data_IF_981902387156
#
_entry.id   IF_981902387156
#
_cell.length_a   1.000
_cell.length_b   1.000
_cell.length_c   1.000
_cell.angle_alpha   90.00
_cell.angle_beta   90.00
_cell.angle_gamma   90.00
#
_symmetry.space_group_name_H-M   'P 1'
#
loop_
_entity.id
_entity.type
_entity.pdbx_description
1 polymer ?
#
# COMPACT_ATOMS: atom_id res chain seq x y z
N UNK A 1 -13.56 1.94 0.11
CA UNK A 1 -12.21 1.65 -0.04
C UNK A 1 -11.69 0.95 -1.60
N UNK A 2 -10.59 1.18 -2.28
CA UNK A 2 -10.70 1.07 -3.28
C UNK A 2 -8.87 0.76 -3.47
N UNK A 3 -8.98 -0.81 -4.46
CA UNK A 3 -7.66 -1.09 -4.47
C UNK A 3 -7.25 -1.03 -5.98
N UNK A 4 -5.73 -0.44 -6.05
CA UNK A 4 -5.22 -0.17 -6.90
C UNK A 4 -4.13 -0.97 -7.47
N UNK A 5 -3.73 -1.55 -8.55
CA UNK A 5 -2.26 -1.98 -9.18
C UNK A 5 -1.81 -1.72 -10.03
N UNK A 6 -0.58 -1.46 -10.34
CA UNK A 6 0.46 -1.22 -11.59
C UNK A 6 0.85 -3.01 -12.23
N UNK A 7 1.01 -3.12 -13.73
CA UNK A 7 0.83 -4.23 -14.31
C UNK A 7 2.43 -4.21 -14.32
N UNK A 8 2.87 -5.36 -14.15
CA UNK A 8 3.87 -5.76 -14.04
C UNK A 8 5.19 -5.63 -15.29
N UNK A 9 5.70 -4.32 -15.87
CA UNK A 9 5.68 -4.09 -17.25
C UNK A 9 7.21 -3.49 -16.98
N UNK A 10 8.05 -3.10 -17.91
CA UNK A 10 9.63 -2.14 -17.99
C UNK A 10 8.71 -0.85 -18.14
N UNK A 11 7.10 -0.68 -18.45
CA UNK A 11 6.62 0.73 -18.59
C UNK A 11 6.74 1.58 -17.14
N UNK A 12 6.71 2.54 -17.02
CA UNK A 12 7.34 3.81 -15.86
C UNK A 12 5.92 3.82 -15.41
N UNK A 13 5.73 3.80 -14.24
CA UNK A 13 4.12 4.31 -13.32
C UNK A 13 3.44 5.67 -14.26
N UNK A 14 4.00 6.48 -14.20
CA UNK A 14 3.62 7.38 -15.53
C UNK A 14 2.52 6.83 -16.77
N UNK A 15 3.37 6.42 -17.33
CA UNK A 15 2.84 5.57 -18.28
C UNK A 15 1.65 4.61 -18.35
N UNK A 16 1.44 3.74 -17.87
CA UNK A 16 0.43 2.85 -17.28
C UNK A 16 -0.82 3.41 -16.35
N UNK A 17 0.09 4.02 -14.95
CA UNK A 17 -0.68 4.67 -14.35
C UNK A 17 -1.52 3.47 -13.39
N UNK A 18 -2.41 4.06 -12.35
CA UNK A 18 -3.15 3.02 -11.67
C UNK A 18 -4.16 2.24 -11.82
N UNK A 19 -4.41 0.77 -11.97
CA UNK A 19 -5.55 0.61 -12.49
C UNK A 19 -6.72 -0.36 -11.58
N UNK A 20 -7.82 0.06 -11.49
CA UNK A 20 -8.47 -0.52 -10.28
C UNK A 20 -8.97 -1.59 -10.43
N UNK A 21 -8.75 -2.51 -9.32
CA UNK A 21 -8.70 -3.90 -9.11
C UNK A 21 -10.06 -4.37 -8.55
N UNK A 22 -10.59 -5.31 -8.93
CA UNK A 22 -11.81 -6.14 -8.14
C UNK A 22 -11.76 -6.84 -6.83
N UNK A 23 -10.17 -7.56 -6.93
CA UNK A 23 -10.01 -8.35 -5.83
C UNK A 23 -8.28 -8.98 -5.79
N UNK A 24 -7.64 -8.47 -4.58
CA UNK A 24 -6.05 -8.84 -4.08
C UNK A 24 -6.24 -9.74 -3.30
N UNK A 25 -5.09 -11.07 -3.65
CA UNK A 25 -4.18 -12.16 -3.18
C UNK A 25 -3.53 -11.86 -2.75
N UNK A 26 -3.31 -11.96 -1.24
CA UNK A 26 -2.12 -12.02 -0.69
C UNK A 26 -1.54 -13.30 0.01
N UNK A 27 -0.22 -13.49 -0.75
CA UNK A 27 0.56 -15.00 -0.73
C UNK A 27 1.65 -14.63 0.86
N UNK A 28 1.21 -14.70 2.05
CA UNK A 28 2.34 -14.12 2.66
C UNK A 28 2.67 -15.14 4.07
N UNK A 29 3.66 -15.63 4.59
CA UNK A 29 3.73 -16.27 6.02
C UNK A 29 2.93 -15.69 7.15
N UNK A 30 3.33 -16.03 8.00
CA UNK A 30 2.83 -15.36 9.26
C UNK A 30 2.88 -14.63 9.85
N UNK A 31 4.63 -14.78 9.64
CA UNK A 31 5.38 -13.33 10.05
C UNK A 31 4.72 -11.89 9.34
N UNK A 32 4.80 -12.32 8.22
CA UNK A 32 4.58 -11.48 6.74
C UNK A 32 3.58 -10.43 7.42
N UNK A 33 2.35 -11.89 7.54
CA UNK A 33 0.84 -11.34 7.78
C UNK A 33 0.71 -10.57 9.33
N UNK A 34 2.05 -10.29 9.95
CA UNK A 34 1.70 -9.74 11.38
C UNK A 34 2.48 -8.29 10.98
N UNK A 35 3.47 -8.41 10.07
CA UNK A 35 4.19 -7.09 10.20
C UNK A 35 3.11 -6.34 9.12
N UNK A 36 2.66 -6.67 8.12
CA UNK A 36 1.21 -5.96 7.36
C UNK A 36 0.11 -5.44 8.23
N UNK A 37 -0.27 -6.37 8.90
CA UNK A 37 -1.37 -5.87 9.74
C UNK A 37 -0.75 -5.08 10.84
N UNK A 38 0.31 -4.95 11.54
CA UNK A 38 1.00 -3.59 12.35
C UNK A 38 1.21 -2.77 11.17
N UNK A 39 1.64 -2.70 10.27
CA UNK A 39 1.60 -1.64 9.18
C UNK A 39 0.53 -0.88 8.83
N UNK A 40 -0.91 -1.67 8.92
CA UNK A 40 -2.09 -1.08 8.25
C UNK A 40 -2.86 -0.55 9.75
N UNK A 41 -2.56 -0.73 11.19
CA UNK A 41 -2.89 0.22 11.99
C UNK A 41 -1.95 1.31 12.59
N UNK A 42 -0.61 0.99 11.96
CA UNK A 42 -0.14 2.64 12.44
C UNK A 42 -0.32 3.31 11.12
N UNK A 43 -0.60 3.16 9.72
CA UNK A 43 -1.44 3.76 9.13
C UNK A 43 -2.52 4.43 9.01
N UNK A 44 -3.55 3.81 9.97
CA UNK A 44 -4.91 4.60 10.41
C UNK A 44 -4.67 5.05 11.62
N UNK A 45 -3.71 5.25 12.34
CA UNK A 45 -3.31 6.12 13.52
C UNK A 45 -2.81 7.33 12.76
N UNK A 46 -1.63 7.06 11.52
CA UNK A 46 -1.40 8.35 10.97
C UNK A 46 -2.61 9.67 10.37
N UNK A 47 -3.51 8.65 9.77
CA UNK A 47 -4.54 8.72 8.90
C UNK A 47 -5.63 10.08 10.41
N UNK A 48 -5.41 9.23 11.36
CA UNK A 48 -6.75 9.69 12.37
C UNK A 48 -5.49 10.72 13.25
N UNK A 49 -4.13 11.46 12.87
CA UNK A 49 -3.83 12.27 13.84
C UNK A 49 -3.27 13.12 12.70
N UNK A 50 -3.21 12.97 11.34
CA UNK A 50 -3.15 13.80 10.39
C UNK A 50 -3.95 14.58 9.28
N UNK A 51 -4.90 13.95 9.41
CA UNK A 51 -6.31 13.73 8.53
C UNK A 51 -5.98 14.07 7.39
N UNK A 52 -6.49 15.75 6.42
CA UNK A 52 -5.89 15.47 5.08
C UNK A 52 -4.55 15.63 4.15
N UNK A 53 -4.02 15.83 5.66
CA UNK A 53 -2.32 16.13 5.01
C UNK A 53 -1.86 14.71 4.86
N UNK A 54 -2.28 13.55 4.86
CA UNK A 54 -1.86 12.47 4.65
C UNK A 54 -2.05 11.87 2.98
N UNK A 55 -1.03 11.77 2.63
CA UNK A 55 -0.60 11.12 1.10
C UNK A 55 -1.03 9.84 1.46
N UNK A 56 0.18 8.94 1.34
CA UNK A 56 0.34 7.38 0.71
C UNK A 56 1.95 6.71 1.69
N UNK A 57 2.16 5.95 2.34
CA UNK A 57 3.15 5.22 2.83
C UNK A 57 3.43 4.08 1.94
N UNK A 58 4.84 3.82 1.90
CA UNK A 58 4.85 2.14 1.44
C UNK A 58 5.60 1.33 2.42
N UNK A 59 4.60 0.09 2.49
CA UNK A 59 5.36 -0.97 3.36
C UNK A 59 6.90 -0.92 3.37
N UNK A 60 7.80 -1.26 2.78
CA UNK A 60 9.14 -0.96 2.31
C UNK A 60 9.64 0.23 2.98
N UNK A 61 9.23 1.36 3.03
CA UNK A 61 9.76 2.28 3.74
C UNK A 61 9.81 2.87 5.26
N UNK A 62 8.88 1.44 5.94
CA UNK A 62 9.20 1.38 7.17
C UNK A 62 9.35 -0.02 8.02
N UNK A 63 9.67 -1.51 6.93
CA UNK A 63 9.67 -2.13 7.26
C UNK A 63 10.77 -2.95 5.94
N UNK A 64 11.91 -2.97 6.35
CA UNK A 64 13.09 -3.27 5.27
C UNK A 64 13.33 -4.79 4.92
N UNK A 65 12.60 -5.58 5.59
CA UNK A 65 11.98 -6.73 5.27
C UNK A 65 11.54 -6.87 4.15
N UNK A 66 10.79 -6.20 3.25
CA UNK A 66 10.02 -5.87 2.09
C UNK A 66 10.13 -5.27 0.89
N UNK A 67 11.77 -4.88 1.01
CA UNK A 67 12.18 -3.82 0.27
C UNK A 67 12.63 -4.62 -1.28
N UNK A 68 12.58 -5.85 -1.06
CA UNK A 68 12.39 -6.79 -2.64
C UNK A 68 10.99 -7.08 -3.01
N UNK A 69 10.25 -6.63 -2.03
CA UNK A 69 8.19 -7.38 -2.38
C UNK A 69 8.02 -6.14 -3.58
N UNK A 70 6.87 -6.66 -3.58
CA UNK A 70 5.96 -5.58 -4.50
C UNK A 70 5.32 -4.96 -3.65
N UNK A 71 5.14 -3.35 -4.11
CA UNK A 71 5.14 -2.39 -3.48
C UNK A 71 3.73 -2.77 -3.13
N UNK A 72 3.83 -2.58 -1.71
CA UNK A 72 2.08 -2.42 -0.84
C UNK A 72 1.83 -0.80 -0.14
N UNK A 73 0.90 -0.13 -0.40
CA UNK A 73 0.96 1.66 -0.58
C UNK A 73 -0.37 1.54 0.12
N UNK A 74 -0.51 2.31 1.34
CA UNK A 74 -1.65 2.43 2.13
C UNK A 74 -1.71 4.23 1.60
N UNK A 75 -2.67 4.64 0.66
CA UNK A 75 -3.46 6.05 0.86
C UNK A 75 -4.58 6.58 1.09
N UNK A 76 -4.56 7.86 1.94
CA UNK A 76 -5.92 7.99 2.24
C UNK A 76 -7.12 8.37 0.98
N UNK A 77 -8.19 7.64 1.27
CA UNK A 77 -9.31 7.60 0.38
C UNK A 77 -9.69 9.22 0.52
N UNK A 78 -9.45 9.84 -1.03
CA UNK A 78 -10.36 11.14 -1.38
C UNK A 78 -11.65 11.24 -1.00
N UNK A 79 -12.43 11.71 -0.01
CA UNK A 79 -13.42 12.21 -0.17
C UNK A 79 -14.04 12.91 -1.44
N UNK A 80 -14.40 12.31 -2.48
CA UNK A 80 -14.86 12.47 -3.57
C UNK A 80 -16.37 13.24 -3.44
#
# INVERSE_FOLDING_TARGET
>A
MKFYGYPLSDLTVEETGPVALAEVTLCADPGELKAIARFLRDCAEEMERIGADYDHLHLSDRIAQFETSPQFVVAAATLG
#
